data_IF_463319575605
#
_entry.id   IF_463319575605
#
_cell.length_a   1.000
_cell.length_b   1.000
_cell.length_c   1.000
_cell.angle_alpha   90.00
_cell.angle_beta   90.00
_cell.angle_gamma   90.00
#
_symmetry.space_group_name_H-M   'P 1'
#
loop_
_entity.id
_entity.type
_entity.pdbx_description
1 polymer ?
#
# COMPACT_ATOMS: atom_id res chain seq x y z
N UNK A 1 -0.52 -20.65 -1.18
CA UNK A 1 -0.47 -19.98 -1.60
C UNK A 1 -1.11 -18.61 -0.92
N UNK A 2 -1.18 -17.06 -0.61
CA UNK A 2 -1.98 -16.18 -0.22
C UNK A 2 -3.12 -15.73 -1.18
N UNK A 3 -4.33 -16.12 -0.63
CA UNK A 3 -6.04 -16.38 -1.37
C UNK A 3 -5.62 -14.65 -2.44
N UNK A 4 -4.92 -13.67 -1.23
CA UNK A 4 -5.08 -12.33 -2.24
C UNK A 4 -4.31 -12.22 -2.78
N UNK A 5 -3.07 -12.73 -3.23
CA UNK A 5 -2.36 -13.21 -3.90
C UNK A 5 -2.70 -13.58 -5.38
N UNK A 6 -3.25 -14.30 -5.24
CA UNK A 6 -3.96 -14.75 -6.71
C UNK A 6 -4.51 -14.06 -7.43
N UNK A 7 -5.36 -12.97 -7.11
CA UNK A 7 -5.54 -11.63 -8.06
C UNK A 7 -5.09 -10.88 -8.80
N UNK A 8 -3.71 -11.47 -8.64
CA UNK A 8 -2.65 -10.44 -9.63
C UNK A 8 -2.66 -11.17 -10.72
N UNK A 9 -3.37 -12.80 -10.75
CA UNK A 9 -3.34 -13.26 -11.99
C UNK A 9 -4.71 -13.66 -12.79
N UNK A 10 -4.68 -13.55 -14.31
CA UNK A 10 -5.48 -14.26 -15.01
C UNK A 10 -6.28 -15.27 -13.97
N UNK A 11 -7.74 -15.41 -14.48
CA UNK A 11 -8.66 -16.57 -13.35
C UNK A 11 -7.95 -16.86 -12.04
N UNK A 12 -7.16 -16.23 -11.68
CA UNK A 12 -6.79 -16.69 -10.45
C UNK A 12 -5.85 -17.50 -10.87
N UNK A 13 -4.76 -18.06 -11.61
CA UNK A 13 -3.90 -18.60 -11.98
C UNK A 13 -2.78 -18.53 -11.68
N UNK A 14 -2.08 -18.82 -10.32
CA UNK A 14 -0.90 -18.50 -10.18
C UNK A 14 0.04 -19.28 -10.62
N UNK A 15 -0.26 -20.29 -11.81
CA UNK A 15 0.75 -20.81 -12.71
C UNK A 15 1.15 -19.43 -13.70
N UNK A 16 0.23 -18.70 -14.65
CA UNK A 16 0.28 -18.01 -15.35
C UNK A 16 1.44 -16.36 -15.08
N UNK A 17 1.68 -16.18 -15.82
CA UNK A 17 2.23 -14.62 -15.64
C UNK A 17 0.73 -13.51 -15.34
N UNK A 18 1.70 -12.84 -14.08
CA UNK A 18 0.37 -11.74 -13.51
C UNK A 18 0.26 -11.00 -14.62
N UNK A 19 -1.39 -10.52 -14.86
CA UNK A 19 -2.33 -9.60 -15.53
C UNK A 19 -2.50 -8.35 -14.45
N UNK A 20 -1.86 -8.43 -13.41
CA UNK A 20 -2.33 -6.93 -13.03
C UNK A 20 -0.94 -6.36 -12.92
N UNK A 21 -0.78 -4.86 -12.89
CA UNK A 21 0.52 -4.04 -13.14
C UNK A 21 0.75 -3.49 -11.38
N UNK A 22 -0.29 -3.61 -10.80
CA UNK A 22 0.32 -3.10 -8.81
C UNK A 22 -1.05 -3.86 -8.80
N UNK A 23 -0.71 -3.69 -7.15
CA UNK A 23 -1.70 -4.25 -5.81
C UNK A 23 -1.26 -3.29 -4.52
N UNK A 24 -2.81 -3.06 -4.44
CA UNK A 24 -2.71 -2.08 -3.15
C UNK A 24 -3.70 -3.10 -2.29
N UNK A 25 -2.96 -3.10 -0.77
CA UNK A 25 -3.80 -3.30 0.35
C UNK A 25 -4.06 -2.23 1.27
N UNK A 26 -5.29 -2.15 1.49
CA UNK A 26 -5.49 -1.09 2.20
C UNK A 26 -6.36 -1.66 3.57
N UNK A 27 -5.10 -0.73 5.08
CA UNK A 27 -6.03 -0.89 6.37
C UNK A 27 -6.07 0.08 6.76
N UNK A 28 -6.43 0.18 8.28
CA UNK A 28 -6.80 1.17 9.17
C UNK A 28 -5.85 0.50 10.02
N UNK A 29 -4.92 1.21 10.75
CA UNK A 29 -4.20 1.42 11.76
C UNK A 29 -5.18 1.38 13.66
N UNK A 30 -4.07 0.77 14.33
CA UNK A 30 -4.26 0.62 15.83
C UNK A 30 -3.37 1.16 16.71
N UNK A 31 -3.76 1.29 17.98
CA UNK A 31 -2.50 2.01 19.08
C UNK A 31 -2.56 2.94 19.64
N UNK A 32 -3.79 3.82 18.91
CA UNK A 32 -4.15 5.08 19.29
C UNK A 32 -3.66 6.63 19.02
N UNK A 33 -2.66 6.29 17.76
CA UNK A 33 -2.36 6.93 17.18
C UNK A 33 -2.88 8.27 15.93
N UNK A 34 -2.63 8.69 15.24
CA UNK A 34 -2.64 9.67 14.41
C UNK A 34 -2.33 9.44 12.88
N UNK A 35 -3.08 9.75 11.55
CA UNK A 35 -2.39 10.14 10.84
C UNK A 35 -2.35 8.74 9.66
N UNK A 36 -1.94 9.07 8.30
CA UNK A 36 -2.10 8.02 7.32
C UNK A 36 -0.41 7.69 6.94
N UNK A 37 -0.32 6.32 6.43
CA UNK A 37 1.35 6.08 6.25
C UNK A 37 1.07 4.68 5.51
N UNK A 38 2.38 4.06 4.77
CA UNK A 38 2.29 2.65 4.36
C UNK A 38 3.42 2.51 4.57
N UNK A 39 3.23 0.71 4.51
CA UNK A 39 4.37 -0.41 5.26
C UNK A 39 5.48 0.26 3.88
N UNK A 40 6.68 0.28 4.27
CA UNK A 40 7.61 0.11 3.34
C UNK A 40 8.99 -0.91 3.70
N UNK A 41 9.51 -1.25 2.55
CA UNK A 41 10.56 -2.01 2.47
C UNK A 41 12.00 -2.11 2.96
N UNK A 42 12.45 -2.11 3.82
CA UNK A 42 14.03 -2.13 4.19
C UNK A 42 15.36 -2.65 3.31
N UNK A 43 16.11 -2.16 3.16
CA UNK A 43 16.95 -2.83 2.41
C UNK A 43 17.37 -4.24 2.77
N UNK A 44 17.22 -4.69 3.91
CA UNK A 44 17.32 -6.00 4.18
C UNK A 44 16.04 -6.94 3.33
N UNK A 45 15.27 -6.73 3.20
CA UNK A 45 14.50 -7.34 2.36
C UNK A 45 14.67 -7.53 0.87
N UNK A 46 15.31 -6.21 0.98
CA UNK A 46 16.13 -6.01 -0.90
C UNK A 46 16.97 -7.45 -0.83
N UNK A 47 17.65 -7.81 -0.13
CA UNK A 47 19.10 -8.33 -0.39
C UNK A 47 18.76 -10.24 -0.10
N UNK A 48 17.42 -10.29 0.83
CA UNK A 48 16.66 -11.54 0.81
C UNK A 48 16.03 -12.08 -0.17
N UNK A 49 15.30 -11.20 -0.22
CA UNK A 49 14.00 -12.46 -0.75
C UNK A 49 13.49 -11.47 -2.40
N UNK A 50 13.53 -10.62 -2.72
CA UNK A 50 13.38 -9.69 -3.50
C UNK A 50 14.38 -8.92 -4.52
N UNK A 51 14.31 -8.30 -5.63
CA UNK A 51 14.98 -7.71 -6.06
C UNK A 51 14.65 -5.83 -5.70
N UNK A 52 15.72 -5.14 -6.03
CA UNK A 52 15.99 -4.07 -5.04
C UNK A 52 14.45 -3.18 -5.96
N UNK A 53 14.41 -3.43 -7.69
CA UNK A 53 13.34 -2.83 -8.15
C UNK A 53 12.05 -2.82 -7.85
N UNK A 54 11.29 -4.39 -7.25
CA UNK A 54 10.35 -4.41 -6.70
C UNK A 54 10.00 -3.50 -5.39
N UNK A 55 11.18 -3.40 -4.39
CA UNK A 55 11.43 -2.52 -3.34
C UNK A 55 10.81 -1.09 -3.83
N UNK A 56 11.86 -0.66 -4.36
CA UNK A 56 11.57 0.90 -4.84
C UNK A 56 10.21 1.26 -5.38
N UNK A 57 10.62 0.60 -6.16
CA UNK A 57 8.73 0.63 -7.16
C UNK A 57 7.54 0.61 -6.17
N UNK A 58 7.60 -0.18 -5.17
CA UNK A 58 6.60 0.02 -4.07
C UNK A 58 6.38 0.54 -3.18
N UNK A 59 7.58 1.31 -2.28
CA UNK A 59 7.83 2.14 -1.79
C UNK A 59 7.94 3.95 -2.29
N UNK A 60 7.47 3.71 -3.37
CA UNK A 60 7.71 4.94 -4.60
C UNK A 60 5.71 4.80 -4.73
N UNK A 61 5.29 4.13 -4.75
CA UNK A 61 3.66 3.56 -5.06
C UNK A 61 3.13 3.73 -3.62
N UNK A 62 3.32 3.66 -2.74
CA UNK A 62 2.82 4.16 -1.08
C UNK A 62 3.28 5.30 -0.69
N UNK A 63 4.31 6.05 -0.93
CA UNK A 63 4.42 7.29 -0.89
C UNK A 63 3.55 8.32 -1.72
N UNK A 64 3.30 7.72 -3.07
CA UNK A 64 2.15 8.79 -3.75
C UNK A 64 1.30 9.08 -2.99
N UNK A 65 0.22 7.53 -2.71
CA UNK A 65 -1.12 7.38 -2.39
C UNK A 65 -0.88 8.33 -0.78
N UNK A 66 0.25 7.38 0.00
CA UNK A 66 0.37 8.72 1.23
C UNK A 66 0.46 10.30 1.48
N UNK A 67 0.68 10.36 0.47
CA UNK A 67 0.55 12.31 0.32
C UNK A 67 -0.53 12.25 -0.53
N UNK A 68 -1.08 11.57 -1.03
CA UNK A 68 -2.54 12.18 -1.76
C UNK A 68 -3.79 11.91 -0.80
N UNK A 69 -3.42 10.79 0.03
CA UNK A 69 -4.53 10.98 1.24
C UNK A 69 -4.97 11.63 1.80
N UNK A 70 -3.26 11.88 2.47
CA UNK A 70 -2.95 13.07 3.30
C UNK A 70 -3.68 14.50 2.87
N UNK A 71 -3.39 14.75 1.81
CA UNK A 71 -3.72 16.04 1.06
C UNK A 71 -5.53 16.22 0.79
N UNK A 72 -5.85 14.80 0.80
CA UNK A 72 -7.35 14.75 0.48
C UNK A 72 -8.09 14.65 1.83
N UNK A 73 -7.76 14.24 2.97
CA UNK A 73 -8.27 13.76 3.89
C UNK A 73 -8.34 15.01 5.20
N UNK A 74 -7.06 15.37 5.24
CA UNK A 74 -6.54 16.09 6.30
C UNK A 74 -5.62 15.16 7.30
N UNK A 75 -5.87 13.88 7.51
CA UNK A 75 -4.80 13.60 8.06
C UNK A 75 -3.83 13.03 8.19
N UNK A 76 -2.83 13.68 8.91
CA UNK A 76 -1.47 13.80 9.05
C UNK A 76 -0.56 12.88 8.27
N UNK A 77 0.10 13.28 7.17
CA UNK A 77 1.45 12.52 6.61
C UNK A 77 2.22 11.89 7.65
N UNK A 78 2.57 10.62 7.85
CA UNK A 78 3.51 10.42 8.55
C UNK A 78 4.69 9.63 7.69
N UNK A 79 5.05 9.31 8.07
CA UNK A 79 6.88 8.52 8.00
C UNK A 79 6.69 7.40 7.56
N UNK A 80 6.99 6.54 6.39
CA UNK A 80 6.70 5.30 6.64
C UNK A 80 7.53 3.85 7.78
N UNK A 81 6.14 2.68 7.78
CA UNK A 81 6.52 2.63 8.46
C UNK A 81 7.52 1.19 7.89
N UNK A 82 8.76 0.92 8.41
CA UNK A 82 9.75 0.35 8.41
C UNK A 82 9.66 -1.47 8.91
N UNK A 83 9.24 -2.50 7.93
CA UNK A 83 9.04 -3.69 8.43
C UNK A 83 10.03 -4.47 7.65
N UNK A 84 11.29 -5.33 8.47
CA UNK A 84 12.10 -6.40 7.78
C UNK A 84 11.47 -7.41 7.17
N UNK A 85 9.69 -8.09 7.60
CA UNK A 85 9.04 -8.91 6.99
C UNK A 85 7.61 -8.51 7.21
N UNK A 86 7.27 -8.74 5.60
CA UNK A 86 5.32 -8.52 5.39
C UNK A 86 5.59 -9.81 4.80
N UNK A 87 4.36 -10.65 4.82
CA UNK A 87 4.22 -12.48 4.48
C UNK A 87 3.81 -11.96 2.75
N UNK A 88 3.02 -10.71 3.01
CA UNK A 88 2.51 -10.53 1.44
C UNK A 88 3.28 -10.24 0.51
N UNK A 89 4.49 -9.00 0.77
CA UNK A 89 5.34 -8.75 -0.01
C UNK A 89 5.99 -9.98 -0.59
N UNK A 90 6.84 -10.98 0.35
CA UNK A 90 6.90 -12.35 -0.02
C UNK A 90 6.72 -13.30 -1.15
N UNK A 91 4.94 -12.53 -1.34
CA UNK A 91 4.25 -13.25 -2.11
C UNK A 91 3.71 -12.73 -3.83
N UNK A 92 3.62 -11.47 -3.70
CA UNK A 92 3.41 -10.62 -4.00
C UNK A 92 4.06 -10.54 -5.48
N UNK A 93 3.52 -10.79 -6.91
CA UNK A 93 4.15 -10.37 -8.05
C UNK A 93 4.26 -9.90 -8.63
N UNK A 94 3.60 -8.04 -8.09
CA UNK A 94 4.08 -7.44 -8.60
C UNK A 94 4.05 -5.79 -7.38
N UNK A 95 5.05 -4.43 -7.78
CA UNK A 95 4.44 -4.13 -6.59
C UNK A 95 3.33 -4.04 -5.88
N UNK A 96 3.42 -3.43 -5.12
CA UNK A 96 2.77 -3.53 -3.87
C UNK A 96 2.88 -2.05 -2.69
N UNK A 97 1.72 -1.19 -2.81
CA UNK A 97 1.10 -0.60 -2.05
C UNK A 97 0.70 -1.18 -0.53
N UNK A 98 1.25 -1.35 0.60
CA UNK A 98 0.24 -1.85 1.80
C UNK A 98 0.18 -0.19 2.72
N UNK A 99 -1.07 0.19 2.51
CA UNK A 99 -1.27 1.63 3.22
C UNK A 99 -1.99 1.08 4.70
N UNK A 100 -1.45 2.40 5.20
CA UNK A 100 -2.49 2.20 7.19
C UNK A 100 -2.93 3.39 6.95
N UNK A 101 -3.97 3.96 6.71
CA UNK A 101 -4.90 5.05 6.89
C UNK A 101 -5.71 5.06 8.01
N UNK A 102 -5.28 5.94 8.70
CA UNK A 102 -5.95 6.42 9.79
C UNK A 102 -5.84 5.27 10.91
N UNK A 103 -6.02 5.64 12.23
CA UNK A 103 -6.00 4.84 12.98
C UNK A 103 -7.61 4.36 13.49
N UNK A 104 -8.11 3.20 13.44
CA UNK A 104 -9.65 3.07 13.68
C UNK A 104 -10.04 3.62 15.44
N UNK A 105 -9.24 3.40 16.14
CA UNK A 105 -9.28 3.94 17.56
C UNK A 105 -8.70 4.70 18.22
N UNK A 106 -9.34 6.02 17.56
CA UNK A 106 -8.33 6.85 17.25
C UNK A 106 -9.78 8.55 17.19
N UNK A 107 -9.40 9.94 17.10
CA UNK A 107 -10.05 10.42 16.42
C UNK A 107 -10.51 10.89 15.19
N UNK A 108 -9.31 9.78 14.15
CA UNK A 108 -9.35 9.19 12.89
C UNK A 108 -9.72 8.73 12.33
N UNK A 109 -11.13 8.01 13.43
CA UNK A 109 -12.43 7.39 12.80
C UNK A 109 -13.32 8.03 12.05
N UNK A 110 -14.09 8.93 12.59
CA UNK A 110 -14.67 9.95 11.84
C UNK A 110 -14.49 10.70 10.76
N UNK A 111 -13.07 10.57 10.15
CA UNK A 111 -12.65 10.97 9.13
C UNK A 111 -12.88 9.30 8.12
N UNK A 112 -12.10 8.11 8.67
CA UNK A 112 -12.29 7.10 7.73
C UNK A 112 -13.90 6.92 7.68
N UNK A 113 -14.65 7.55 8.42
CA UNK A 113 -16.09 7.33 8.09
C UNK A 113 -16.79 8.33 7.21
N UNK A 114 -16.55 9.06 7.48
CA UNK A 114 -17.15 10.16 6.92
C UNK A 114 -16.59 11.16 5.42
N UNK A 115 -14.81 10.55 5.04
CA UNK A 115 -14.46 10.36 3.78
C UNK A 115 -14.12 9.31 3.06
N UNK A 116 -14.96 8.03 3.52
CA UNK A 116 -14.18 6.81 2.52
C UNK A 116 -14.38 6.99 1.03
N UNK A 117 -14.97 8.25 0.17
CA UNK A 117 -15.05 8.28 -0.89
C UNK A 117 -13.62 9.07 -1.67
N UNK A 118 -13.34 10.14 -0.65
CA UNK A 118 -12.31 11.11 -0.69
C UNK A 118 -10.80 10.02 -0.50
N UNK A 119 -11.36 9.34 0.37
CA UNK A 119 -10.18 8.41 0.54
C UNK A 119 -9.87 7.72 -0.82
N UNK A 120 -10.71 6.91 -1.26
CA UNK A 120 -10.83 5.80 -2.41
C UNK A 120 -10.05 7.11 -3.58
N UNK A 121 -11.33 8.27 -4.00
CA UNK A 121 -10.52 8.81 -5.08
C UNK A 121 -8.83 8.77 -5.06
N UNK A 122 -8.40 9.22 -3.88
CA UNK A 122 -6.84 9.80 -3.32
C UNK A 122 -6.11 8.64 -4.12
N UNK A 123 -6.60 7.09 -3.42
CA UNK A 123 -5.83 6.27 -3.58
C UNK A 123 -5.58 5.42 -5.50
N UNK A 124 -6.72 5.98 -5.71
CA UNK A 124 -6.81 5.51 -7.51
C UNK A 124 -6.15 6.57 -8.09
N UNK A 125 -6.35 7.94 -7.77
CA UNK A 125 -5.41 8.92 -8.05
C UNK A 125 -3.71 8.32 -8.23
N UNK A 126 -3.39 8.39 -6.67
CA UNK A 126 -1.98 7.59 -6.57
C UNK A 126 -1.62 6.64 -7.26
N UNK A 127 -2.07 5.69 -7.56
CA UNK A 127 -1.73 4.34 -8.38
C UNK A 127 -1.92 5.06 -10.16
N UNK A 128 -2.72 5.76 -10.30
CA UNK A 128 -2.72 6.45 -11.85
C UNK A 128 -1.22 6.91 -11.86
N UNK A 129 -1.27 7.76 -10.68
CA UNK A 129 0.24 8.59 -10.99
C UNK A 129 1.06 7.80 -11.04
N UNK A 130 1.37 6.84 -10.08
CA UNK A 130 2.65 5.75 -9.97
C UNK A 130 2.53 5.40 -11.48
N UNK A 131 1.52 4.17 -12.25
CA UNK A 131 1.73 3.74 -13.42
C UNK A 131 1.83 4.95 -14.56
N UNK A 132 1.68 5.94 -14.48
CA UNK A 132 2.49 6.88 -15.63
C UNK A 132 3.71 7.16 -15.33
N UNK A 133 4.32 7.20 -14.35
CA UNK A 133 5.79 7.35 -14.08
C UNK A 133 6.43 5.93 -14.24
N UNK A 134 6.02 5.01 -14.47
CA UNK A 134 6.93 3.56 -14.65
C UNK A 134 5.99 2.48 -16.09
#
# INVERSE_FOLDING_TARGET
MDKRVSYCFPNNDTTSNPDAAAYVCIHSNAGGGRGTSYIALGTDYEQKFIGSDFVEKSNEMGNIINQKVAAATGLSQNSPINTPYLILFNKCPVPIAYMEIGFYDSSDLSILQSSSDEIGKAIAEGVDEYLKNN
#
